data_IF_749493893298
#
_entry.id   IF_749493893298
#
_cell.length_a   1.000
_cell.length_b   1.000
_cell.length_c   1.000
_cell.angle_alpha   90.00
_cell.angle_beta   90.00
_cell.angle_gamma   90.00
#
_symmetry.space_group_name_H-M   'P 1'
#
loop_
_entity.id
_entity.type
_entity.pdbx_description
1 polymer ?
#
# COMPACT_ATOMS: atom_id res chain seq x y z
N UNK A 1 -27.08 12.42 70.36
CA UNK A 1 -26.29 11.69 69.26
C UNK A 1 -24.72 11.95 69.87
N UNK A 2 -24.19 10.83 71.07
CA UNK A 2 -22.82 10.59 71.62
C UNK A 2 -22.35 9.12 70.85
N UNK A 3 -21.53 9.25 70.18
CA UNK A 3 -20.42 8.14 69.77
C UNK A 3 -19.60 8.55 68.87
N UNK A 4 -18.11 8.92 69.11
CA UNK A 4 -16.67 8.37 69.62
C UNK A 4 -16.31 7.32 68.92
N UNK A 5 -15.09 7.62 67.76
CA UNK A 5 -14.41 7.21 67.15
C UNK A 5 -12.82 7.61 67.52
N UNK A 6 -12.14 6.93 68.39
CA UNK A 6 -10.95 6.92 68.72
C UNK A 6 -10.05 5.69 68.46
N UNK A 7 -8.67 6.35 68.06
CA UNK A 7 -7.76 5.59 68.00
C UNK A 7 -7.10 4.40 67.86
N UNK A 8 -6.25 4.29 67.16
CA UNK A 8 -4.70 3.37 67.45
C UNK A 8 -4.85 2.41 66.46
N UNK A 9 -3.96 1.22 66.18
CA UNK A 9 -2.13 1.70 65.96
C UNK A 9 -1.88 0.33 65.51
N UNK A 10 -0.50 0.62 64.48
CA UNK A 10 0.34 -1.06 64.70
C UNK A 10 0.75 -1.11 63.10
N UNK A 11 1.70 -0.26 62.49
CA UNK A 11 3.26 -1.20 62.46
C UNK A 11 3.18 -2.47 62.77
N UNK A 12 3.64 -2.90 61.62
CA UNK A 12 5.02 -4.26 61.24
C UNK A 12 5.46 -3.92 59.91
N UNK A 13 6.49 -4.14 59.57
CA UNK A 13 7.03 -4.54 58.16
C UNK A 13 8.23 -3.71 57.56
N UNK A 14 9.49 -3.54 58.50
CA UNK A 14 10.75 -3.16 57.98
C UNK A 14 10.92 -4.94 57.75
N UNK A 15 11.59 -4.85 56.29
CA UNK A 15 12.58 -5.83 55.92
C UNK A 15 13.12 -5.10 54.56
N UNK A 16 14.71 -5.34 55.33
CA UNK A 16 16.39 -4.99 54.04
C UNK A 16 16.59 -6.47 53.71
N UNK A 17 17.34 -5.94 52.80
CA UNK A 17 18.47 -7.10 52.53
C UNK A 17 17.52 -8.63 51.18
N UNK A 18 18.49 -8.93 49.78
CA UNK A 18 19.62 -8.79 49.62
C UNK A 18 19.54 -8.71 48.17
N UNK A 19 21.06 -8.22 47.77
CA UNK A 19 21.87 -8.57 46.53
C UNK A 19 21.15 -10.00 45.37
N UNK A 20 21.30 -9.15 44.27
CA UNK A 20 21.38 -10.12 43.44
C UNK A 20 22.14 -9.59 42.34
N UNK A 21 23.31 -10.41 41.97
CA UNK A 21 24.26 -10.38 41.22
C UNK A 21 24.30 -9.39 39.59
N UNK A 22 25.41 -9.23 39.44
CA UNK A 22 25.65 -8.83 38.02
C UNK A 22 25.75 -9.65 37.10
N UNK A 23 25.12 -10.00 35.95
CA UNK A 23 25.89 -10.75 34.97
C UNK A 23 24.91 -10.09 33.83
N UNK A 24 25.87 -9.25 33.19
CA UNK A 24 26.19 -8.41 31.99
C UNK A 24 26.26 -9.94 31.58
N UNK A 25 25.11 -10.26 30.63
CA UNK A 25 25.64 -10.99 28.86
C UNK A 25 25.88 -9.82 28.02
N UNK A 26 26.85 -10.15 27.23
CA UNK A 26 27.13 -9.54 26.26
C UNK A 26 26.69 -9.81 25.12
N UNK A 27 25.40 -9.46 24.72
CA UNK A 27 24.70 -9.93 23.43
C UNK A 27 25.28 -9.59 22.10
N UNK A 28 26.32 -10.35 22.12
CA UNK A 28 27.13 -10.19 20.66
C UNK A 28 26.03 -10.44 19.43
N UNK A 29 25.79 -8.80 19.01
CA UNK A 29 25.44 -8.57 18.12
C UNK A 29 25.98 -9.00 16.41
N UNK A 30 25.57 -10.28 16.14
CA UNK A 30 26.45 -10.48 14.45
C UNK A 30 26.20 -9.65 13.36
N UNK A 31 27.26 -8.64 13.40
CA UNK A 31 27.70 -7.57 11.92
C UNK A 31 27.29 -8.42 10.75
N UNK A 32 25.94 -8.25 10.49
CA UNK A 32 25.45 -8.57 9.10
C UNK A 32 25.92 -7.71 8.32
N UNK A 33 26.95 -7.81 7.30
CA UNK A 33 27.40 -6.99 6.06
C UNK A 33 26.64 -6.99 5.10
N UNK A 34 25.96 -5.75 5.38
CA UNK A 34 24.73 -5.42 3.50
C UNK A 34 25.31 -4.75 2.56
N UNK A 35 25.36 -6.19 1.32
CA UNK A 35 26.21 -5.69 0.41
C UNK A 35 25.30 -4.93 -0.15
N UNK A 36 25.84 -3.45 -0.20
CA UNK A 36 25.03 -2.22 -0.93
C UNK A 36 25.30 -2.56 -2.66
N UNK A 37 24.13 -3.48 -2.99
CA UNK A 37 23.70 -3.65 -4.53
C UNK A 37 23.29 -2.69 -5.06
N UNK A 38 24.06 -2.02 -5.90
CA UNK A 38 24.11 -0.40 -6.61
C UNK A 38 22.86 -0.97 -7.83
N UNK A 39 21.82 -0.63 -7.85
CA UNK A 39 20.85 -0.61 -8.44
C UNK A 39 21.51 0.71 -9.71
N UNK A 40 22.37 0.91 -10.24
CA UNK A 40 22.01 1.95 -10.84
C UNK A 40 20.89 1.65 -12.76
N UNK A 41 20.31 2.62 -12.55
CA UNK A 41 19.54 3.09 -13.68
C UNK A 41 20.23 2.71 -14.71
N UNK A 42 19.62 2.07 -15.92
CA UNK A 42 19.51 1.86 -17.31
C UNK A 42 18.75 2.64 -17.85
N UNK A 43 19.18 4.03 -17.91
CA UNK A 43 18.98 4.79 -18.70
C UNK A 43 19.75 4.50 -20.12
N UNK A 44 19.39 4.01 -20.80
CA UNK A 44 19.92 3.93 -22.63
C UNK A 44 19.75 2.88 -23.35
N UNK A 45 18.41 2.50 -24.25
CA UNK A 45 18.25 1.77 -25.06
C UNK A 45 17.37 2.56 -25.95
N UNK A 46 17.25 3.59 -26.43
CA UNK A 46 16.84 3.87 -28.05
C UNK A 46 17.32 3.79 -29.07
N UNK A 47 17.71 2.67 -29.79
CA UNK A 47 18.22 2.87 -31.22
C UNK A 47 17.82 1.57 -31.58
N UNK A 48 17.47 1.69 -32.59
CA UNK A 48 16.61 0.21 -33.75
C UNK A 48 16.14 -0.83 -33.80
N UNK A 49 14.78 -0.72 -34.03
CA UNK A 49 14.16 -1.90 -34.92
C UNK A 49 13.21 -1.57 -35.90
N UNK A 50 12.94 -1.78 -36.70
CA UNK A 50 12.23 -1.96 -38.18
C UNK A 50 11.67 -0.78 -38.86
N UNK A 51 12.83 -0.87 -40.12
CA UNK A 51 12.39 -0.43 -41.01
C UNK A 51 10.88 -1.01 -41.99
N UNK A 52 9.97 -0.23 -42.03
CA UNK A 52 8.51 -0.55 -42.84
C UNK A 52 8.98 0.34 -44.55
N UNK A 53 8.70 -1.16 -45.42
CA UNK A 53 9.17 -0.96 -46.66
C UNK A 53 7.92 0.04 -47.44
N UNK A 54 8.09 0.89 -47.89
CA UNK A 54 7.73 1.57 -48.45
C UNK A 54 7.31 1.19 -49.98
N UNK A 55 5.58 0.71 -50.53
CA UNK A 55 5.50 0.06 -52.12
C UNK A 55 4.74 1.31 -52.33
N UNK A 56 5.11 1.84 -53.03
CA UNK A 56 4.71 2.82 -54.61
C UNK A 56 3.21 2.18 -55.12
N UNK A 57 2.16 2.68 -55.02
CA UNK A 57 0.76 2.87 -56.01
C UNK A 57 1.22 3.75 -57.15
N UNK A 58 1.77 3.05 -57.85
CA UNK A 58 1.18 4.04 -59.44
C UNK A 58 0.76 2.76 -60.66
N UNK A 59 -0.69 2.95 -60.46
CA UNK A 59 -1.44 2.94 -61.98
C UNK A 59 -1.41 2.04 -62.80
N UNK A 60 -2.75 1.60 -63.45
CA UNK A 60 -2.94 0.96 -64.54
C UNK A 60 -2.25 0.96 -66.01
N UNK A 61 -2.45 -0.09 -66.53
CA UNK A 61 -2.22 -0.32 -67.99
C UNK A 61 -2.46 -1.52 -68.48
N UNK A 62 -3.54 -2.03 -69.46
CA UNK A 62 -3.76 -2.48 -70.60
C UNK A 62 -3.68 -3.96 -70.66
N UNK A 63 -4.87 -4.49 -70.95
CA UNK A 63 -5.00 -6.06 -71.70
C UNK A 63 -6.25 -5.37 -72.67
N UNK A 64 -6.09 -6.21 -73.84
CA UNK A 64 -6.61 -5.80 -75.21
C UNK A 64 -8.30 -6.27 -75.24
N UNK A 65 -8.99 -5.48 -76.00
CA UNK A 65 -10.39 -6.08 -75.78
C UNK A 65 -10.60 -6.85 -77.20
N UNK A 66 -10.89 -8.16 -76.94
CA UNK A 66 -11.49 -8.92 -78.09
C UNK A 66 -12.94 -9.42 -77.47
N UNK A 67 -13.79 -8.83 -77.86
CA UNK A 67 -15.48 -9.85 -77.44
C UNK A 67 -16.17 -9.06 -78.81
N UNK A 68 -16.13 -10.42 -79.76
CA UNK A 68 -16.52 -10.06 -81.18
C UNK A 68 -17.74 -11.57 -80.96
N UNK A 69 -19.07 -11.65 -79.79
CA UNK A 69 -20.04 -12.43 -80.56
C UNK A 69 -21.26 -11.65 -79.74
N UNK A 70 -21.88 -11.53 -80.57
CA UNK A 70 -23.33 -10.98 -80.00
C UNK A 70 -23.58 -12.11 -79.01
N UNK A 71 -24.04 -11.57 -77.55
CA UNK A 71 -24.49 -12.42 -76.78
C UNK A 71 -26.18 -12.32 -77.41
N UNK A 72 -27.04 -12.88 -77.11
CA UNK A 72 -28.02 -13.30 -77.46
C UNK A 72 -28.77 -13.22 -76.51
N UNK A 73 -29.40 -12.29 -75.68
CA UNK A 73 -29.92 -11.71 -74.41
C UNK A 73 -31.12 -12.50 -74.60
N UNK A 74 -32.01 -12.63 -75.60
CA UNK A 74 -33.19 -13.92 -75.79
C UNK A 74 -33.39 -15.15 -75.06
N UNK A 75 -31.96 -15.65 -74.48
CA UNK A 75 -32.40 -16.71 -73.55
C UNK A 75 -32.19 -16.26 -71.70
N UNK A 76 -32.26 -14.84 -71.86
CA UNK A 76 -32.22 -14.41 -69.92
C UNK A 76 -33.37 -14.39 -70.07
N UNK A 77 -34.36 -13.92 -70.30
CA UNK A 77 -35.55 -13.75 -70.39
C UNK A 77 -36.65 -15.10 -70.37
N UNK A 78 -35.90 -15.82 -70.47
CA UNK A 78 -36.91 -17.13 -70.86
C UNK A 78 -37.00 -17.99 -69.13
N UNK A 79 -37.62 -16.93 -68.90
CA UNK A 79 -38.25 -17.87 -67.45
C UNK A 79 -39.17 -19.09 -67.79
N UNK A 80 -38.95 -20.57 -67.45
CA UNK A 80 -39.21 -21.13 -67.11
C UNK A 80 -39.84 -22.19 -66.20
N UNK A 81 -40.84 -21.11 -65.26
CA UNK A 81 -41.84 -22.07 -64.04
C UNK A 81 -41.58 -23.29 -63.58
N UNK A 82 -41.45 -23.96 -64.56
CA UNK A 82 -41.45 -25.84 -64.26
C UNK A 82 -39.63 -26.18 -64.78
N UNK A 83 -38.88 -25.77 -64.76
CA UNK A 83 -37.52 -25.70 -64.77
C UNK A 83 -36.88 -25.49 -62.94
N UNK A 84 -37.78 -25.15 -61.47
CA UNK A 84 -37.42 -24.77 -60.20
C UNK A 84 -37.68 -26.57 -59.80
N UNK A 85 -36.74 -27.31 -60.25
CA UNK A 85 -36.88 -28.73 -59.20
C UNK A 85 -36.12 -27.58 -58.23
N UNK A 86 -36.82 -28.26 -56.67
CA UNK A 86 -36.56 -27.72 -55.77
C UNK A 86 -35.19 -28.41 -55.44
N UNK A 87 -34.20 -28.14 -55.55
CA UNK A 87 -32.53 -28.46 -55.14
C UNK A 87 -32.92 -29.06 -53.29
N UNK A 88 -32.84 -30.48 -53.16
CA UNK A 88 -33.05 -30.89 -51.83
C UNK A 88 -31.85 -29.78 -51.27
N UNK A 89 -32.22 -28.44 -50.93
CA UNK A 89 -31.18 -28.07 -49.59
C UNK A 89 -31.05 -28.64 -48.92
N UNK A 90 -30.08 -29.04 -48.92
CA UNK A 90 -28.72 -30.07 -47.47
C UNK A 90 -29.23 -29.14 -46.39
N UNK A 91 -29.58 -29.48 -45.34
CA UNK A 91 -30.06 -28.48 -44.61
C UNK A 91 -28.96 -27.65 -43.42
N UNK A 92 -27.88 -26.25 -44.60
CA UNK A 92 -27.49 -25.56 -43.59
C UNK A 92 -28.18 -25.46 -42.51
N UNK A 93 -28.07 -25.98 -41.20
CA UNK A 93 -28.73 -25.85 -40.10
C UNK A 93 -29.03 -24.32 -39.24
N UNK A 94 -29.70 -23.65 -40.00
CA UNK A 94 -29.81 -22.13 -39.69
C UNK A 94 -30.21 -22.52 -37.66
N UNK A 95 -29.04 -21.82 -37.25
CA UNK A 95 -29.27 -22.06 -35.45
C UNK A 95 -30.74 -21.02 -35.15
N UNK A 96 -31.15 -21.97 -34.51
CA UNK A 96 -32.70 -21.18 -34.22
C UNK A 96 -32.66 -20.05 -33.33
N UNK A 97 -33.67 -19.22 -33.38
CA UNK A 97 -33.25 -17.94 -32.56
C UNK A 97 -33.17 -18.17 -31.28
N UNK A 98 -34.21 -19.23 -30.86
CA UNK A 98 -33.85 -19.16 -29.67
C UNK A 98 -32.79 -19.82 -28.58
N UNK A 99 -31.71 -20.41 -29.68
CA UNK A 99 -30.29 -20.48 -29.04
C UNK A 99 -29.51 -19.08 -28.72
N UNK A 100 -29.48 -18.29 -29.64
CA UNK A 100 -28.68 -17.04 -29.59
C UNK A 100 -29.51 -16.51 -28.08
N UNK A 101 -30.99 -16.00 -28.36
CA UNK A 101 -31.09 -15.00 -27.43
C UNK A 101 -31.00 -16.25 -25.62
N UNK A 102 -31.01 -17.57 -25.77
CA UNK A 102 -29.93 -18.26 -24.34
C UNK A 102 -28.62 -17.53 -24.28
N UNK A 103 -27.96 -17.77 -25.77
CA UNK A 103 -26.12 -17.23 -25.13
C UNK A 103 -26.47 -15.79 -24.70
N UNK A 104 -26.91 -14.68 -25.53
CA UNK A 104 -26.66 -13.29 -25.26
C UNK A 104 -27.56 -13.75 -23.70
N UNK A 105 -28.17 -13.91 -23.11
CA UNK A 105 -28.65 -13.83 -21.85
C UNK A 105 -27.61 -14.64 -20.57
N UNK A 106 -26.95 -15.75 -21.35
CA UNK A 106 -25.74 -16.18 -20.09
C UNK A 106 -24.93 -15.25 -20.55
N UNK A 107 -24.16 -14.70 -21.31
CA UNK A 107 -23.14 -13.72 -21.94
C UNK A 107 -23.53 -12.45 -21.11
N UNK A 108 -24.71 -12.27 -20.67
CA UNK A 108 -25.16 -11.16 -19.73
C UNK A 108 -25.01 -11.46 -18.64
N UNK A 109 -25.29 -12.60 -17.95
CA UNK A 109 -24.98 -13.01 -16.54
C UNK A 109 -23.42 -13.26 -16.19
N UNK A 110 -22.84 -13.27 -17.24
CA UNK A 110 -21.43 -13.61 -16.86
C UNK A 110 -20.27 -11.90 -17.02
N UNK A 111 -20.77 -11.30 -17.89
CA UNK A 111 -20.40 -9.95 -18.00
C UNK A 111 -20.81 -9.16 -16.89
N UNK A 112 -22.14 -9.74 -15.84
CA UNK A 112 -22.71 -9.11 -15.20
C UNK A 112 -21.79 -9.39 -13.75
N UNK A 113 -21.00 -10.56 -13.81
CA UNK A 113 -20.28 -10.80 -12.38
C UNK A 113 -18.86 -10.16 -12.31
N UNK A 114 -18.64 -10.19 -10.97
CA UNK A 114 -17.50 -9.48 -10.40
C UNK A 114 -16.06 -9.80 -11.02
N UNK A 115 -15.27 -8.84 -10.93
CA UNK A 115 -14.27 -8.94 -11.84
C UNK A 115 -13.55 -10.12 -12.22
N UNK A 116 -13.56 -10.56 -10.98
CA UNK A 116 -12.59 -11.79 -10.57
C UNK A 116 -13.10 -13.52 -11.02
N UNK A 117 -14.42 -12.84 -11.32
CA UNK A 117 -14.95 -14.26 -11.64
C UNK A 117 -15.16 -14.53 -13.42
N UNK A 118 -15.16 -13.02 -13.58
CA UNK A 118 -15.20 -12.07 -15.14
C UNK A 118 -14.08 -12.96 -16.28
N UNK A 119 -12.84 -12.61 -15.11
CA UNK A 119 -11.50 -12.74 -15.78
C UNK A 119 -11.34 -14.59 -15.75
N UNK A 120 -11.83 -15.22 -14.73
CA UNK A 120 -11.62 -16.55 -15.06
C UNK A 120 -12.65 -16.78 -16.08
N UNK A 121 -13.15 -16.85 -15.93
CA UNK A 121 -14.47 -17.45 -17.09
C UNK A 121 -14.53 -16.42 -18.56
N UNK A 122 -12.61 -15.84 -18.99
CA UNK A 122 -12.90 -15.12 -19.48
C UNK A 122 -12.80 -15.74 -21.52
N UNK A 123 -12.59 -17.38 -20.88
CA UNK A 123 -12.71 -17.71 -22.21
C UNK A 123 -14.13 -18.72 -23.06
N UNK A 124 -14.57 -18.78 -21.57
CA UNK A 124 -16.57 -19.03 -21.65
C UNK A 124 -16.84 -17.83 -22.01
N UNK A 125 -16.26 -16.69 -21.88
CA UNK A 125 -17.23 -15.34 -22.79
C UNK A 125 -16.55 -15.21 -24.63
N UNK A 126 -15.51 -15.21 -24.49
CA UNK A 126 -15.01 -15.88 -25.87
C UNK A 126 -15.62 -16.38 -26.89
N UNK A 127 -15.63 -17.65 -25.77
CA UNK A 127 -16.53 -19.06 -26.86
C UNK A 127 -17.91 -18.70 -27.44
N UNK A 128 -18.77 -18.00 -26.07
CA UNK A 128 -20.02 -17.59 -26.80
C UNK A 128 -20.17 -16.48 -27.05
N UNK A 129 -19.21 -15.49 -27.60
CA UNK A 129 -18.90 -14.51 -28.28
C UNK A 129 -19.10 -14.72 -29.71
N UNK A 130 -17.80 -15.47 -29.94
CA UNK A 130 -17.59 -15.94 -31.67
C UNK A 130 -18.79 -16.95 -32.11
N UNK A 131 -19.60 -17.37 -31.10
CA UNK A 131 -20.41 -18.61 -31.94
C UNK A 131 -21.50 -17.14 -32.41
N UNK A 132 -21.74 -16.52 -31.37
CA UNK A 132 -23.35 -15.40 -31.54
C UNK A 132 -22.69 -14.11 -32.82
N UNK A 133 -21.47 -13.95 -32.97
CA UNK A 133 -20.75 -12.98 -33.82
C UNK A 133 -21.41 -13.09 -35.25
N UNK A 134 -21.49 -13.81 -35.71
CA UNK A 134 -22.65 -13.93 -36.85
C UNK A 134 -23.24 -13.16 -37.05
N UNK A 135 -24.46 -13.26 -35.92
CA UNK A 135 -25.57 -13.21 -36.26
C UNK A 135 -26.22 -11.80 -35.35
N UNK A 136 -25.16 -11.14 -34.79
CA UNK A 136 -24.93 -9.75 -34.49
C UNK A 136 -24.86 -8.74 -35.37
N UNK A 137 -25.19 -7.46 -35.32
CA UNK A 137 -25.06 -6.28 -36.30
C UNK A 137 -24.20 -5.67 -35.45
N UNK A 138 -22.99 -5.57 -36.69
CA UNK A 138 -21.68 -4.97 -36.70
C UNK A 138 -21.40 -3.55 -35.56
N UNK A 139 -22.39 -3.12 -35.03
CA UNK A 139 -22.48 -1.76 -34.13
C UNK A 139 -22.22 -2.50 -32.74
N UNK A 140 -23.16 -3.52 -32.96
CA UNK A 140 -23.18 -4.45 -31.28
C UNK A 140 -21.70 -5.66 -31.64
N UNK A 141 -21.19 -5.78 -32.52
CA UNK A 141 -19.87 -6.71 -32.14
C UNK A 141 -18.34 -5.54 -31.92
N UNK A 142 -18.47 -4.33 -32.06
CA UNK A 142 -17.46 -3.05 -32.10
C UNK A 142 -17.43 -3.29 -30.42
N UNK A 143 -18.81 -3.45 -29.95
CA UNK A 143 -19.17 -2.96 -28.64
C UNK A 143 -18.47 -4.24 -27.05
N UNK A 144 -18.72 -5.18 -27.98
CA UNK A 144 -18.66 -6.50 -27.50
C UNK A 144 -16.99 -6.64 -27.49
N UNK A 145 -16.24 -6.21 -28.49
CA UNK A 145 -14.63 -6.57 -28.77
C UNK A 145 -13.81 -6.98 -27.89
N UNK A 146 -13.68 -5.70 -26.57
CA UNK A 146 -13.15 -5.96 -25.09
C UNK A 146 -13.52 -6.88 -24.50
N UNK A 147 -14.55 -7.48 -24.47
CA UNK A 147 -15.18 -8.86 -23.45
C UNK A 147 -14.26 -9.98 -24.51
N UNK A 148 -13.86 -10.26 -26.12
CA UNK A 148 -12.88 -11.03 -26.38
C UNK A 148 -11.55 -10.96 -25.59
N UNK A 149 -11.65 -9.90 -25.32
CA UNK A 149 -9.88 -9.38 -24.66
C UNK A 149 -9.60 -9.64 -23.53
N UNK A 150 -10.64 -9.85 -22.78
CA UNK A 150 -10.20 -10.47 -21.09
C UNK A 150 -9.39 -10.78 -20.59
N UNK A 151 -9.12 -12.07 -21.27
CA UNK A 151 -7.72 -12.87 -20.57
C UNK A 151 -6.84 -12.27 -21.09
N UNK A 152 -6.49 -11.52 -21.70
CA UNK A 152 -5.28 -10.73 -21.83
C UNK A 152 -5.23 -9.65 -20.37
N UNK A 153 -6.22 -9.71 -19.36
CA UNK A 153 -6.10 -8.55 -18.56
C UNK A 153 -6.23 -9.98 -16.62
N UNK A 154 -6.20 -11.28 -17.15
CA UNK A 154 -6.17 -12.15 -16.40
C UNK A 154 -4.68 -11.92 -15.54
N UNK A 155 -3.28 -11.88 -15.65
CA UNK A 155 -2.25 -11.62 -14.98
C UNK A 155 -2.56 -10.47 -14.05
N UNK A 156 -2.88 -9.42 -14.75
CA UNK A 156 -2.88 -8.42 -14.02
C UNK A 156 -3.88 -7.81 -12.92
N UNK A 157 -4.81 -8.23 -13.06
CA UNK A 157 -5.75 -8.89 -12.16
C UNK A 157 -5.46 -9.81 -11.03
N UNK A 158 -5.38 -10.15 -11.09
CA UNK A 158 -4.49 -11.91 -10.32
C UNK A 158 -3.12 -10.82 -9.47
N UNK A 159 -2.45 -10.29 -10.14
CA UNK A 159 -1.43 -9.67 -9.32
C UNK A 159 -2.08 -8.90 -8.58
N UNK A 160 -2.99 -7.98 -9.06
CA UNK A 160 -3.74 -6.61 -8.32
C UNK A 160 -4.19 -7.01 -7.09
N UNK A 161 -4.77 -8.42 -7.59
CA UNK A 161 -5.69 -8.96 -6.26
C UNK A 161 -4.54 -9.58 -5.09
N UNK A 162 -3.32 -9.99 -5.37
CA UNK A 162 -2.45 -10.38 -4.76
C UNK A 162 -1.79 -9.27 -3.84
N UNK A 163 -1.88 -8.38 -4.49
CA UNK A 163 -1.09 -6.85 -4.07
C UNK A 163 -2.32 -6.18 -3.11
N UNK A 164 -3.27 -6.79 -3.20
CA UNK A 164 -4.13 -5.86 -2.24
C UNK A 164 -4.37 -6.99 -0.76
N UNK A 165 -4.08 -8.51 -1.00
CA UNK A 165 -4.87 -9.09 0.11
C UNK A 165 -3.24 -9.15 0.64
N UNK A 166 -2.23 -9.04 -0.01
CA UNK A 166 -0.62 -8.58 0.94
C UNK A 166 -1.02 -7.26 1.58
N UNK A 167 -1.74 -6.40 1.30
CA UNK A 167 -2.14 -5.40 1.84
C UNK A 167 -2.65 -5.20 3.37
N UNK A 168 -3.49 -5.85 2.59
CA UNK A 168 -4.81 -6.48 3.92
C UNK A 168 -4.02 -7.03 5.15
N UNK A 169 -2.93 -8.25 4.70
CA UNK A 169 -2.59 -9.29 6.16
C UNK A 169 -1.30 -7.92 6.35
N UNK A 170 -0.53 -7.01 6.15
CA UNK A 170 -0.19 -6.16 6.52
C UNK A 170 -0.54 -5.19 7.44
N UNK A 171 -1.84 -5.25 7.56
CA UNK A 171 -2.64 -3.99 8.70
C UNK A 171 -2.19 -3.85 9.63
N UNK A 172 -2.70 -4.84 10.05
CA UNK A 172 -2.69 -5.34 11.85
C UNK A 172 -0.92 -4.88 12.28
N UNK A 173 -0.14 -5.75 11.27
CA UNK A 173 1.23 -5.52 11.92
C UNK A 173 2.11 -3.56 12.07
N UNK A 174 1.06 -3.01 11.10
CA UNK A 174 1.66 -1.58 10.60
C UNK A 174 0.98 -1.12 11.94
N UNK A 175 -0.33 -1.58 12.53
CA UNK A 175 -0.71 -0.45 13.15
C UNK A 175 -0.41 -1.17 14.54
N UNK A 176 -0.26 -1.94 14.75
CA UNK A 176 1.02 -2.17 15.93
C UNK A 176 2.31 -2.00 16.02
N UNK A 177 2.65 -2.02 14.94
CA UNK A 177 4.17 -1.09 15.03
C UNK A 177 3.70 0.70 15.33
N UNK A 178 2.87 1.26 14.92
CA UNK A 178 2.41 2.51 15.10
C UNK A 178 2.31 2.86 16.65
N UNK A 179 1.18 1.58 16.78
CA UNK A 179 0.97 1.87 18.41
C UNK A 179 2.19 1.76 19.00
N UNK A 180 3.14 1.36 19.06
CA UNK A 180 4.55 0.97 19.76
C UNK A 180 5.19 2.19 19.70
N UNK A 181 5.48 2.81 18.68
CA UNK A 181 6.47 3.75 18.25
C UNK A 181 5.76 4.92 19.12
N UNK A 182 4.18 5.22 19.01
CA UNK A 182 3.25 6.16 20.02
C UNK A 182 4.14 5.89 21.37
N UNK A 183 3.57 4.97 22.00
CA UNK A 183 4.12 4.71 23.53
C UNK A 183 5.53 5.03 23.91
N UNK A 184 6.61 4.92 22.84
CA UNK A 184 7.72 4.89 22.77
C UNK A 184 8.18 6.08 22.93
N UNK A 185 7.41 6.86 21.88
CA UNK A 185 7.92 8.17 21.89
C UNK A 185 7.29 9.06 23.45
N UNK A 186 6.21 8.90 23.71
CA UNK A 186 5.65 9.21 25.27
C UNK A 186 6.06 8.77 25.86
N UNK A 187 6.62 7.81 26.47
CA UNK A 187 8.07 7.47 27.14
C UNK A 187 9.18 8.04 26.94
N UNK A 188 9.87 8.40 25.90
CA UNK A 188 11.00 9.69 26.01
C UNK A 188 10.41 10.66 26.43
N UNK A 189 9.53 11.21 25.50
CA UNK A 189 9.07 12.43 26.17
C UNK A 189 9.39 12.86 27.69
N UNK A 190 8.20 12.06 28.04
CA UNK A 190 8.78 11.80 29.59
C UNK A 190 9.38 11.66 30.47
N UNK A 191 10.76 10.97 29.88
CA UNK A 191 11.80 11.02 30.82
C UNK A 191 12.92 12.07 29.65
N UNK A 192 12.58 12.76 29.00
CA UNK A 192 12.99 14.37 28.33
C UNK A 192 12.69 15.49 29.65
N UNK A 193 11.52 15.27 29.64
CA UNK A 193 10.83 15.86 30.68
C UNK A 193 11.44 16.05 32.27
N UNK A 194 11.83 14.46 32.67
CA UNK A 194 12.60 14.40 34.22
C UNK A 194 14.16 14.76 33.79
N UNK A 195 14.43 14.61 32.91
CA UNK A 195 16.13 14.87 32.55
C UNK A 195 16.22 15.92 32.80
N UNK A 196 14.98 17.28 32.35
CA UNK A 196 15.41 18.62 32.25
C UNK A 196 15.42 18.85 34.03
N UNK A 197 15.92 18.78 34.93
CA UNK A 197 16.44 19.13 36.11
C UNK A 197 17.37 20.67 36.19
N UNK A 198 17.13 21.19 35.13
CA UNK A 198 17.67 22.24 35.06
C UNK A 198 17.12 23.43 35.94
N UNK A 199 15.65 23.78 36.48
CA UNK A 199 15.34 24.36 37.37
C UNK A 199 15.96 23.62 38.89
N UNK A 200 15.78 22.53 38.81
CA UNK A 200 16.05 22.17 40.03
C UNK A 200 17.56 22.28 40.58
N UNK A 201 18.89 22.36 39.47
CA UNK A 201 19.87 22.43 39.46
C UNK A 201 20.20 24.08 39.63
N UNK A 202 19.39 24.84 39.34
CA UNK A 202 19.88 26.03 39.73
C UNK A 202 19.24 26.76 40.55
N UNK A 203 17.95 26.39 41.70
CA UNK A 203 17.95 26.55 43.09
C UNK A 203 18.41 25.84 43.73
N UNK A 204 19.15 24.93 43.28
CA UNK A 204 20.07 24.09 44.16
C UNK A 204 22.14 24.87 44.45
N UNK A 205 22.06 25.68 43.41
CA UNK A 205 23.30 26.61 43.08
C UNK A 205 22.89 27.70 43.55
N UNK A 206 21.73 28.06 43.81
CA UNK A 206 21.45 29.34 45.08
C UNK A 206 21.25 29.30 46.37
N UNK A 207 20.73 28.26 46.49
CA UNK A 207 20.98 27.26 48.28
C UNK A 207 22.65 27.13 48.50
N UNK A 208 23.72 27.04 47.18
CA UNK A 208 25.05 26.84 47.79
C UNK A 208 25.58 28.14 47.97
N UNK A 209 25.25 29.30 47.19
CA UNK A 209 25.86 30.55 47.00
C UNK A 209 24.91 31.35 48.55
N UNK A 210 23.56 31.16 49.02
CA UNK A 210 23.07 31.43 50.24
C UNK A 210 23.89 30.62 51.93
N UNK A 211 24.11 29.59 51.25
CA UNK A 211 25.18 29.37 52.15
C UNK A 211 26.70 29.64 52.80
N UNK A 212 27.33 30.26 51.46
CA UNK A 212 28.71 30.38 51.25
C UNK A 212 28.51 31.95 51.94
N UNK A 213 27.53 32.18 51.35
CA UNK A 213 27.45 33.70 52.07
C UNK A 213 27.45 34.00 54.18
N UNK A 214 26.16 33.17 54.34
CA UNK A 214 25.77 32.79 55.44
C UNK A 214 27.62 32.45 56.37
N UNK A 215 28.10 31.50 55.64
CA UNK A 215 29.41 30.82 56.65
C UNK A 215 30.21 32.29 56.42
N UNK A 216 30.23 33.20 55.69
CA UNK A 216 31.68 34.01 55.88
C UNK A 216 30.53 34.95 56.92
N UNK A 217 29.23 35.22 57.06
CA UNK A 217 28.96 36.38 58.30
C UNK A 217 28.86 35.90 59.33
N UNK A 218 28.90 33.92 59.77
CA UNK A 218 29.50 33.77 60.55
C UNK A 218 30.82 33.64 60.91
N UNK A 219 31.48 33.98 59.94
CA UNK A 219 33.20 34.45 60.40
C UNK A 219 33.08 35.27 60.71
N UNK A 220 32.82 36.62 60.32
CA UNK A 220 33.27 37.90 60.43
C UNK A 220 32.50 38.00 61.81
N UNK A 221 31.33 37.61 62.05
CA UNK A 221 30.79 37.66 63.48
C UNK A 221 31.37 37.30 64.23
N UNK A 222 31.80 35.98 64.25
CA UNK A 222 32.63 35.10 65.67
C UNK A 222 34.78 36.31 65.46
N UNK A 223 34.80 36.97 64.49
CA UNK A 223 36.20 38.02 64.83
C UNK A 223 35.33 38.87 65.65
N UNK A 224 34.48 39.74 65.13
CA UNK A 224 34.07 40.80 66.09
C UNK A 224 33.50 40.22 67.02
N UNK A 225 33.07 39.50 67.91
CA UNK A 225 33.46 38.68 69.14
C UNK A 225 34.12 38.31 69.86
N UNK A 226 35.42 37.79 69.00
CA UNK A 226 37.38 37.54 69.94
C UNK A 226 37.36 39.56 69.86
N UNK A 227 37.12 39.90 68.93
CA UNK A 227 38.03 41.09 68.82
C UNK A 227 37.73 41.69 70.37
N UNK A 228 35.87 42.08 70.39
CA UNK A 228 35.54 42.88 71.42
C UNK A 228 35.61 41.92 72.71
N UNK A 229 35.38 40.72 72.64
CA UNK A 229 36.44 39.75 74.37
C UNK A 229 37.89 40.34 74.46
N UNK A 230 38.84 40.38 73.64
CA UNK A 230 39.67 40.91 73.69
C UNK A 230 39.98 42.29 74.04
N UNK A 231 38.99 43.17 74.11
CA UNK A 231 38.53 44.80 74.34
C UNK A 231 38.33 44.86 75.70
N UNK A 232 37.24 43.85 76.10
CA UNK A 232 36.77 43.87 77.29
C UNK A 232 37.99 43.36 78.39
N UNK A 233 38.55 42.17 77.79
CA UNK A 233 39.77 41.78 78.80
C UNK A 233 41.16 42.92 78.86
N UNK A 234 41.34 43.61 78.22
CA UNK A 234 42.00 44.61 78.45
C UNK A 234 41.95 45.80 79.15
N UNK A 235 40.33 46.02 79.24
CA UNK A 235 39.72 47.30 79.88
C UNK A 235 39.75 46.76 81.44
N UNK A 236 39.53 45.55 81.62
CA UNK A 236 39.21 44.82 82.97
C UNK A 236 40.58 44.86 84.05
N UNK A 237 41.84 44.93 82.90
CA UNK A 237 43.23 44.79 83.45
C UNK A 237 43.49 46.48 84.21
N UNK A 238 42.99 47.47 84.04
CA UNK A 238 43.43 48.47 85.08
C UNK A 238 42.63 48.89 86.00
#
# INVERSE_FOLDING_TARGET
MAESSNANAMVSGLKTDETSNGNVEEILMPSATLDLATSKSAADTVANLAKPTEEPIITASAVPPVLGEGYDLSSLLTFDPESIEPATSRAGEEPRPSTTHGQLQRLKALLSSPVETLVENSEEVKGILEDIQPHLPVTLQVKLWPAVTLSAFRSRVQLARQRIDLRHAQLPLKADIAAKCQRLNEKKAALDAKTDTSVSSAELETLRKDLENLEERIRVTKQLIQDKEALISRSSNW
#
